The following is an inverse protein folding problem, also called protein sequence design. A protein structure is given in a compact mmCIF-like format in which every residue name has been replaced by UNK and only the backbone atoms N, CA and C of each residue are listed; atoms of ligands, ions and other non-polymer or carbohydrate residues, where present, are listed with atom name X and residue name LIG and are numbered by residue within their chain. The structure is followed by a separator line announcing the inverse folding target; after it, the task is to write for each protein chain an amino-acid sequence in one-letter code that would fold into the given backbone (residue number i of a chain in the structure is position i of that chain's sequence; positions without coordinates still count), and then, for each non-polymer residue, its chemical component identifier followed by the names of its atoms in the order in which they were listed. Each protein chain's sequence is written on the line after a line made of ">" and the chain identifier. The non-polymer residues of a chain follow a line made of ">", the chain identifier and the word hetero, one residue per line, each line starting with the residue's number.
data_IF_688648639613
#
_entry.id   IF_688648639613
#
_cell.length_a   1.000
_cell.length_b   1.000
_cell.length_c   1.000
_cell.angle_alpha   90.00
_cell.angle_beta   90.00
_cell.angle_gamma   90.00
#
_symmetry.space_group_name_H-M   'P 1'
#
loop_
_entity.id
_entity.type
_entity.pdbx_description
1 polymer ?
#
# COMPACT_ATOMS: atom_id res chain seq x y z
N UNK A 1 -17.76 9.88 -52.68
CA UNK A 1 -17.20 8.89 -52.10
C UNK A 1 -16.19 9.26 -51.62
N UNK A 2 -15.93 9.68 -50.18
CA UNK A 2 -14.57 10.13 -49.66
C UNK A 2 -14.11 8.99 -48.91
N UNK A 3 -13.08 8.47 -48.58
CA UNK A 3 -12.76 7.15 -47.44
C UNK A 3 -11.80 8.15 -46.82
N UNK A 4 -12.33 8.53 -45.62
CA UNK A 4 -10.96 8.91 -44.34
C UNK A 4 -10.08 7.66 -44.14
N UNK A 5 -9.11 8.17 -43.98
CA UNK A 5 -7.87 7.08 -42.98
C UNK A 5 -7.98 6.13 -42.02
N UNK A 6 -8.53 5.06 -41.98
CA UNK A 6 -8.53 4.58 -40.40
C UNK A 6 -7.46 4.52 -40.15
N UNK A 7 -7.21 4.81 -38.94
CA UNK A 7 -6.05 4.85 -38.00
C UNK A 7 -5.79 3.29 -37.16
N UNK A 8 -5.16 2.90 -37.59
CA UNK A 8 -5.07 1.64 -37.09
C UNK A 8 -4.08 1.88 -35.61
N UNK A 9 -4.15 1.24 -34.41
CA UNK A 9 -2.69 1.46 -33.16
C UNK A 9 -1.80 1.09 -33.57
N UNK A 10 -0.52 0.29 -33.33
CA UNK A 10 0.81 0.06 -33.70
C UNK A 10 0.58 -1.28 -32.98
N UNK A 11 0.85 -2.32 -33.52
CA UNK A 11 0.69 -3.72 -32.87
C UNK A 11 2.20 -3.71 -32.49
N UNK A 12 2.13 -3.67 -31.00
CA UNK A 12 3.31 -3.82 -30.11
C UNK A 12 3.54 -5.72 -30.40
N UNK A 13 5.08 -5.68 -31.29
CA UNK A 13 5.73 -7.09 -30.79
C UNK A 13 6.24 -6.92 -30.03
N UNK A 14 6.08 -8.32 -29.40
CA UNK A 14 6.82 -8.93 -27.48
C UNK A 14 7.94 -8.41 -28.10
N UNK A 15 8.63 -8.88 -29.17
CA UNK A 15 10.31 -8.86 -29.10
C UNK A 15 11.09 -8.17 -29.27
N UNK A 16 11.07 -7.30 -28.16
CA UNK A 16 11.92 -5.67 -27.82
C UNK A 16 13.19 -6.48 -27.84
N UNK A 17 13.93 -6.45 -28.58
CA UNK A 17 15.40 -6.99 -28.75
C UNK A 17 16.57 -6.62 -27.93
N UNK A 18 16.48 -7.52 -26.27
CA UNK A 18 17.41 -7.20 -25.17
C UNK A 18 18.92 -6.29 -25.47
N UNK A 19 19.25 -4.90 -25.55
CA UNK A 19 20.32 -4.70 -25.52
C UNK A 19 21.39 -5.49 -24.75
N UNK A 20 21.78 -6.60 -25.21
CA UNK A 20 23.16 -6.97 -24.43
C UNK A 20 24.31 -6.15 -24.07
N UNK A 21 24.88 -5.64 -22.63
CA UNK A 21 25.42 -5.02 -22.65
C UNK A 21 26.59 -5.93 -22.30
N UNK A 22 27.72 -6.13 -22.64
CA UNK A 22 28.53 -7.37 -22.08
C UNK A 22 29.08 -6.98 -21.18
N UNK A 23 29.00 -7.24 -19.98
CA UNK A 23 29.56 -7.18 -18.61
C UNK A 23 30.08 -8.50 -17.99
N UNK A 24 31.22 -9.33 -18.65
CA UNK A 24 31.51 -10.63 -18.40
C UNK A 24 32.33 -10.19 -16.71
N UNK A 25 32.07 -10.68 -15.95
CA UNK A 25 33.33 -10.80 -15.25
C UNK A 25 33.52 -10.32 -14.02
N UNK A 26 32.82 -11.65 -12.86
CA UNK A 26 33.32 -11.49 -10.98
C UNK A 26 32.22 -10.42 -10.60
N UNK A 27 31.07 -10.53 -10.22
CA UNK A 27 30.20 -10.47 -9.22
C UNK A 27 29.68 -11.61 -8.57
N UNK A 28 30.12 -12.78 -8.94
CA UNK A 28 29.12 -14.38 -8.26
C UNK A 28 29.75 -14.41 -7.17
N UNK A 29 30.95 -13.68 -6.40
CA UNK A 29 31.53 -14.20 -4.93
C UNK A 29 30.66 -13.38 -3.61
N UNK A 30 30.19 -12.49 -4.17
CA UNK A 30 29.23 -11.49 -2.98
C UNK A 30 27.80 -11.90 -2.56
N UNK A 31 27.06 -12.59 -3.74
CA UNK A 31 25.38 -12.66 -3.18
C UNK A 31 24.98 -14.02 -2.56
N UNK A 32 25.98 -15.11 -2.72
CA UNK A 32 25.85 -16.38 -2.17
C UNK A 32 26.64 -16.04 -0.47
N UNK A 33 26.84 -14.55 0.28
CA UNK A 33 27.58 -14.56 1.27
C UNK A 33 26.34 -13.86 2.11
N UNK A 34 25.28 -13.00 1.53
CA UNK A 34 24.33 -12.51 1.96
C UNK A 34 22.36 -12.89 2.39
N UNK A 35 22.59 -14.25 1.34
CA UNK A 35 21.45 -15.39 1.80
C UNK A 35 21.61 -16.10 3.51
N UNK A 36 22.92 -16.56 3.22
CA UNK A 36 23.20 -17.34 5.05
C UNK A 36 23.38 -16.31 6.42
N UNK A 37 23.24 -15.36 6.10
CA UNK A 37 23.20 -13.95 7.15
C UNK A 37 21.58 -14.31 7.53
N UNK A 38 20.79 -13.94 6.29
CA UNK A 38 19.29 -14.21 6.61
C UNK A 38 18.64 -15.87 6.84
N UNK A 39 19.50 -17.04 6.32
CA UNK A 39 19.18 -18.31 7.23
C UNK A 39 19.97 -18.46 8.46
N UNK A 40 20.85 -18.05 9.04
CA UNK A 40 21.22 -18.31 10.16
C UNK A 40 20.34 -17.09 11.33
N UNK A 41 19.88 -16.42 10.64
CA UNK A 41 18.95 -15.34 11.81
C UNK A 41 17.63 -15.84 12.09
N UNK A 42 16.96 -16.53 10.90
CA UNK A 42 15.97 -17.00 11.01
C UNK A 42 15.92 -18.54 11.55
N UNK A 43 17.05 -19.49 11.46
CA UNK A 43 16.62 -20.67 11.84
C UNK A 43 17.46 -20.55 13.56
N UNK A 44 17.67 -19.30 13.83
CA UNK A 44 17.89 -19.24 15.46
C UNK A 44 16.67 -19.80 16.56
N UNK A 45 17.25 -20.59 17.28
CA UNK A 45 16.57 -21.73 17.73
C UNK A 45 15.63 -20.61 19.04
N UNK A 46 16.06 -19.79 19.76
CA UNK A 46 15.37 -19.04 20.81
C UNK A 46 14.64 -17.63 20.58
N UNK A 47 15.14 -17.07 19.76
CA UNK A 47 14.77 -15.48 19.53
C UNK A 47 15.68 -14.96 18.33
N UNK A 48 15.05 -14.28 17.39
CA UNK A 48 15.17 -13.60 15.88
C UNK A 48 15.84 -12.36 16.81
N UNK A 49 16.85 -12.28 15.80
CA UNK A 49 17.65 -11.10 16.30
C UNK A 49 17.40 -9.99 15.42
N UNK A 50 17.17 -9.04 15.81
CA UNK A 50 16.46 -8.32 15.38
C UNK A 50 16.76 -6.83 14.91
N UNK A 51 18.36 -6.66 15.64
CA UNK A 51 19.25 -5.22 15.15
C UNK A 51 19.43 -5.81 14.00
N UNK A 52 20.41 -7.37 14.44
CA UNK A 52 21.52 -8.02 13.05
C UNK A 52 20.04 -8.03 11.59
N UNK A 53 18.54 -8.43 11.72
CA UNK A 53 17.87 -8.61 10.75
C UNK A 53 17.66 -6.94 10.06
N UNK A 54 17.59 -6.08 10.76
CA UNK A 54 17.45 -4.76 10.21
C UNK A 54 18.60 -4.67 9.27
N UNK A 55 19.81 -4.78 9.98
CA UNK A 55 20.76 -4.01 8.70
C UNK A 55 21.21 -4.67 8.29
N UNK A 56 20.90 -6.28 8.14
CA UNK A 56 20.81 -7.07 6.74
C UNK A 56 19.82 -6.42 5.97
N UNK A 57 18.85 -6.06 6.39
CA UNK A 57 17.96 -5.90 5.42
C UNK A 57 18.53 -4.61 4.46
N UNK A 58 19.05 -3.36 5.23
CA UNK A 58 19.16 -2.13 4.53
C UNK A 58 20.14 -2.68 3.39
N UNK A 59 21.06 -4.12 3.44
CA UNK A 59 21.49 -3.99 2.14
C UNK A 59 21.08 -4.54 1.20
N UNK A 60 20.04 -4.80 1.45
CA UNK A 60 18.76 -6.20 0.44
C UNK A 60 18.64 -7.46 0.55
N UNK A 61 17.21 -7.44 0.70
CA UNK A 61 16.59 -9.39 1.21
C UNK A 61 16.41 -9.67 -0.05
N UNK A 62 17.53 -10.83 -0.11
CA UNK A 62 17.33 -11.87 -1.03
C UNK A 62 15.40 -12.28 -1.41
N UNK A 63 15.07 -12.57 -2.88
CA UNK A 63 13.91 -12.89 -3.20
C UNK A 63 12.52 -14.04 -2.13
N UNK A 64 13.46 -14.81 -1.35
CA UNK A 64 13.16 -15.85 -1.24
C UNK A 64 13.29 -15.75 0.50
N UNK A 65 13.56 -14.76 0.91
CA UNK A 65 13.41 -14.66 2.30
C UNK A 65 11.90 -13.50 2.90
N UNK A 66 12.11 -12.36 1.96
CA UNK A 66 11.34 -11.26 1.81
C UNK A 66 10.18 -11.58 2.76
N UNK A 67 9.18 -12.72 1.83
CA UNK A 67 7.96 -12.96 2.84
C UNK A 67 8.04 -13.37 4.55
N UNK A 68 8.86 -13.87 4.77
CA UNK A 68 9.20 -14.36 6.14
C UNK A 68 10.04 -13.17 7.03
N UNK A 69 10.79 -12.29 6.35
CA UNK A 69 12.05 -11.59 7.26
C UNK A 69 10.64 -10.11 7.26
N UNK A 70 9.66 -9.62 6.48
CA UNK A 70 9.09 -8.92 6.24
C UNK A 70 7.20 -8.99 7.53
N UNK A 71 7.05 -10.12 7.96
CA UNK A 71 6.32 -10.64 8.88
C UNK A 71 7.17 -9.86 9.94
N UNK A 72 8.43 -10.28 10.17
CA UNK A 72 9.31 -9.51 11.45
C UNK A 72 9.39 -8.07 11.58
N UNK A 73 9.78 -7.51 10.28
CA UNK A 73 9.97 -6.23 10.30
C UNK A 73 8.75 -5.14 10.29
N UNK A 74 7.40 -5.77 9.87
CA UNK A 74 5.89 -5.16 10.60
C UNK A 74 5.49 -5.82 11.63
N UNK A 75 6.17 -6.38 12.10
CA UNK A 75 5.57 -7.36 13.69
C UNK A 75 4.37 -8.19 13.66
N UNK A 76 4.06 -9.22 12.41
CA UNK A 76 3.49 -10.01 12.63
C UNK A 76 3.78 -10.99 12.75
N UNK A 77 5.26 -11.17 12.53
CA UNK A 77 6.13 -12.55 13.51
C UNK A 77 6.72 -12.27 14.61
N UNK A 78 6.48 -12.86 15.88
CA UNK A 78 7.48 -12.35 17.53
C UNK A 78 8.62 -12.62 17.07
N UNK A 79 9.72 -12.08 17.61
CA UNK A 79 10.60 -12.21 17.83
C UNK A 79 11.33 -13.79 18.39
N UNK A 80 10.53 -13.92 19.77
CA UNK A 80 10.30 -14.90 20.78
C UNK A 80 9.59 -16.38 19.68
N UNK A 81 10.65 -17.22 19.46
CA UNK A 81 10.16 -18.19 19.15
C UNK A 81 9.76 -19.25 19.51
N UNK A 82 9.73 -19.57 20.90
CA UNK A 82 8.62 -20.00 21.39
C UNK A 82 7.11 -19.75 21.72
N UNK A 83 6.83 -18.44 21.42
CA UNK A 83 5.65 -18.09 21.57
C UNK A 83 4.89 -18.25 19.94
N UNK A 84 5.89 -18.28 19.11
CA UNK A 84 5.79 -18.12 17.87
C UNK A 84 4.23 -19.21 16.96
N UNK A 85 4.28 -20.95 17.75
CA UNK A 85 3.21 -21.81 17.30
C UNK A 85 1.84 -20.75 17.63
N UNK A 86 1.96 -20.76 19.02
CA UNK A 86 0.29 -20.35 20.00
C UNK A 86 -0.31 -18.72 18.97
N UNK A 87 0.71 -18.32 18.41
CA UNK A 87 0.38 -16.85 17.66
C UNK A 87 -0.06 -17.51 16.73
N UNK A 88 0.61 -17.91 15.72
CA UNK A 88 0.01 -18.70 14.31
C UNK A 88 -1.22 -19.58 14.85
N UNK A 89 -1.45 -20.07 15.85
CA UNK A 89 -2.70 -20.42 15.72
C UNK A 89 -3.79 -19.44 16.02
N UNK A 90 -3.21 -18.65 17.01
CA UNK A 90 -4.40 -17.01 17.03
C UNK A 90 -4.63 -16.31 15.63
N UNK A 91 -3.83 -16.14 14.87
CA UNK A 91 -4.17 -15.36 13.86
C UNK A 91 -4.43 -16.42 12.45
N UNK A 92 -4.54 -17.57 12.32
CA UNK A 92 -5.21 -18.85 12.30
C UNK A 92 -7.39 -18.29 12.23
N UNK A 93 -7.12 -18.72 13.62
CA UNK A 93 -8.50 -18.45 14.29
C UNK A 93 -9.19 -17.27 13.66
N UNK A 94 -8.20 -16.21 14.09
CA UNK A 94 -8.58 -14.59 13.49
C UNK A 94 -8.96 -14.55 12.02
N UNK A 95 -8.33 -15.58 11.18
CA UNK A 95 -8.57 -15.07 9.81
C UNK A 95 -9.36 -15.69 9.67
N UNK A 96 -9.98 -16.82 9.68
CA UNK A 96 -11.23 -18.04 9.87
C UNK A 96 -12.36 -17.19 10.11
N UNK A 97 -12.25 -16.74 11.59
CA UNK A 97 -13.16 -15.45 11.84
C UNK A 97 -13.77 -14.50 10.45
N UNK A 98 -12.90 -13.95 10.58
CA UNK A 98 -13.07 -12.98 9.07
C UNK A 98 -13.81 -13.64 7.61
N UNK A 99 -12.77 -14.67 7.34
CA UNK A 99 -13.50 -15.41 6.13
C UNK A 99 -14.64 -16.04 6.16
N UNK A 100 -15.23 -16.17 7.81
CA UNK A 100 -16.78 -16.75 7.81
C UNK A 100 -17.31 -16.01 7.79
N UNK A 101 -17.64 -14.63 8.48
CA UNK A 101 -18.30 -13.49 8.49
C UNK A 101 -18.13 -13.10 7.43
N UNK A 102 -16.83 -12.76 6.47
CA UNK A 102 -17.83 -12.11 5.01
C UNK A 102 -18.58 -13.00 4.09
N UNK A 103 -18.08 -14.89 4.43
CA UNK A 103 -19.18 -15.37 3.40
C UNK A 103 -20.55 -15.84 3.92
N UNK A 104 -21.06 -15.26 5.43
CA UNK A 104 -22.10 -15.13 5.89
C UNK A 104 -22.94 -13.39 5.45
N UNK A 105 -22.20 -12.95 5.10
CA UNK A 105 -23.03 -11.53 5.10
C UNK A 105 -23.19 -11.34 3.30
N UNK A 106 -22.11 -12.19 2.63
CA UNK A 106 -21.77 -12.10 1.38
C UNK A 106 -21.75 -12.93 0.42
N UNK A 107 -22.04 -14.34 0.58
CA UNK A 107 -22.41 -14.91 0.56
C UNK A 107 -23.75 -15.86 0.17
N UNK A 108 -23.74 -16.25 -1.65
CA UNK A 108 -25.60 -16.32 -1.44
C UNK A 108 -25.72 -17.39 -0.59
N UNK A 109 -26.88 -16.81 -0.10
CA UNK A 109 -27.71 -17.92 0.56
C UNK A 109 -28.71 -19.09 -0.21
N UNK A 110 -27.43 -19.57 -1.34
CA UNK A 110 -28.71 -20.86 -2.19
C UNK A 110 -28.74 -22.63 -1.54
N UNK A 111 -28.74 -22.59 -0.17
CA UNK A 111 -29.16 -23.82 0.31
C UNK A 111 -30.57 -23.86 1.40
N UNK A 112 -31.88 -23.60 0.82
CA UNK A 112 -32.67 -24.23 1.95
C UNK A 112 -34.00 -24.46 0.54
N UNK A 113 -33.78 -24.67 -0.90
CA UNK A 113 -35.18 -24.85 -1.23
C UNK A 113 -35.41 -26.56 -1.59
N UNK A 114 -34.60 -27.62 -0.80
CA UNK A 114 -34.19 -28.95 -0.69
C UNK A 114 -34.60 -29.84 -0.08
N UNK A 115 -36.13 -30.07 0.68
CA UNK A 115 -36.68 -30.98 1.12
C UNK A 115 -38.51 -30.74 0.91
N UNK A 116 -38.65 -30.93 0.50
CA UNK A 116 -39.91 -31.09 0.47
C UNK A 116 -40.36 -32.21 1.05
N UNK A 117 -41.25 -31.58 2.30
CA UNK A 117 -42.22 -32.27 3.56
C UNK A 117 -43.61 -32.08 3.64
N UNK A 118 -44.48 -32.69 3.06
CA UNK A 118 -45.98 -31.86 2.53
C UNK A 118 -46.00 -32.27 4.23
N UNK A 119 -46.74 -31.19 4.46
CA UNK A 119 -47.85 -31.19 5.60
C UNK A 119 -48.17 -29.80 6.68
N UNK A 120 -48.71 -29.24 6.59
CA UNK A 120 -49.87 -28.79 7.71
C UNK A 120 -49.50 -27.01 7.59
N UNK A 121 -50.67 -26.37 7.41
CA UNK A 121 -50.45 -24.89 7.32
C UNK A 121 -50.25 -24.29 9.02
N UNK A 122 -49.82 -23.04 8.92
CA UNK A 122 -49.59 -21.90 10.40
C UNK A 122 -48.60 -21.05 9.71
N UNK A 123 -49.36 -19.71 10.18
CA UNK A 123 -48.70 -18.44 9.87
C UNK A 123 -47.53 -18.24 10.12
N UNK A 124 -47.26 -16.91 9.88
CA UNK A 124 -45.68 -15.86 10.72
C UNK A 124 -44.44 -16.21 10.10
N UNK A 125 -43.52 -14.86 9.73
CA UNK A 125 -43.89 -13.64 9.77
C UNK A 125 -42.15 -13.30 9.60
N UNK A 126 -41.53 -12.29 9.14
CA UNK A 126 -40.17 -12.24 8.21
C UNK A 126 -39.35 -12.28 9.61
N UNK A 127 -37.84 -13.69 9.05
CA UNK A 127 -36.76 -12.99 9.73
C UNK A 127 -35.73 -12.95 8.88
N UNK A 128 -35.74 -12.58 7.95
CA UNK A 128 -34.05 -12.03 7.06
C UNK A 128 -33.34 -10.88 7.85
N UNK A 129 -33.48 -10.22 8.74
CA UNK A 129 -32.90 -9.19 8.74
C UNK A 129 -32.02 -9.41 10.59
N UNK A 130 -32.17 -10.38 11.26
CA UNK A 130 -31.53 -10.49 12.52
C UNK A 130 -29.98 -11.28 12.32
N UNK A 131 -29.96 -11.80 11.01
CA UNK A 131 -28.66 -12.62 10.87
C UNK A 131 -27.42 -11.24 10.47
N UNK A 132 -27.58 -10.69 9.65
CA UNK A 132 -26.65 -9.66 8.99
C UNK A 132 -26.74 -8.53 10.34
N UNK A 133 -27.22 -8.48 11.23
CA UNK A 133 -26.90 -7.51 12.29
C UNK A 133 -26.29 -7.95 13.56
N UNK A 134 -26.58 -9.63 13.73
CA UNK A 134 -25.91 -10.12 14.78
C UNK A 134 -24.54 -10.34 13.98
N UNK A 135 -24.53 -10.49 12.65
CA UNK A 135 -22.82 -10.65 12.58
C UNK A 135 -22.46 -9.40 12.24
N UNK A 136 -22.42 -8.27 12.22
CA UNK A 136 -21.74 -6.93 12.78
C UNK A 136 -22.13 -6.27 13.73
N UNK A 137 -22.70 -7.15 14.72
CA UNK A 137 -22.32 -6.55 16.10
C UNK A 137 -21.06 -7.99 16.37
N UNK A 138 -21.21 -9.20 15.88
CA UNK A 138 -19.83 -9.95 16.49
C UNK A 138 -18.88 -9.32 15.81
N UNK A 139 -18.79 -9.10 14.51
CA UNK A 139 -17.54 -8.50 13.74
C UNK A 139 -16.85 -6.94 14.89
N UNK A 140 -17.67 -6.26 15.18
CA UNK A 140 -17.64 -4.96 16.18
C UNK A 140 -16.55 -5.43 17.67
N UNK A 141 -17.09 -6.54 18.26
CA UNK A 141 -15.95 -7.10 19.17
C UNK A 141 -14.88 -8.01 18.90
N UNK A 142 -14.80 -8.71 17.63
CA UNK A 142 -13.44 -9.43 16.87
C UNK A 142 -12.33 -8.15 16.64
N UNK A 143 -12.81 -6.76 16.02
CA UNK A 143 -12.21 -5.76 16.16
C UNK A 143 -11.55 -5.28 17.33
N UNK A 144 -12.15 -5.75 18.78
CA UNK A 144 -11.37 -4.89 19.34
C UNK A 144 -10.33 -5.56 20.12
N UNK A 145 -10.64 -6.59 20.29
CA UNK A 145 -9.96 -8.28 20.32
C UNK A 145 -8.11 -8.26 19.59
N UNK A 146 -8.60 -7.99 18.31
CA UNK A 146 -7.20 -7.46 17.49
C UNK A 146 -6.31 -6.48 17.49
N UNK A 147 -7.07 -5.69 17.81
CA UNK A 147 -6.43 -4.05 18.21
C UNK A 147 -5.52 -4.37 19.51
N UNK A 148 -6.17 -5.08 20.64
CA UNK A 148 -5.28 -5.49 21.90
C UNK A 148 -4.19 -6.66 22.11
N UNK A 149 -4.13 -7.19 21.10
CA UNK A 149 -3.09 -8.39 20.74
C UNK A 149 -2.02 -7.77 20.21
N UNK A 150 -1.96 -6.72 19.16
CA UNK A 150 -0.54 -6.06 19.00
C UNK A 150 -0.08 -5.20 19.89
N UNK A 151 -1.09 -4.18 20.56
CA UNK A 151 -0.27 -3.15 21.81
C UNK A 151 0.02 -3.89 22.83
N UNK A 152 -0.63 -5.37 23.33
CA UNK A 152 0.31 -6.00 24.02
C UNK A 152 1.70 -6.17 24.25
N UNK A 153 2.13 -6.52 22.84
CA UNK A 153 3.53 -6.50 22.55
C UNK A 153 4.27 -6.08 22.62
N UNK A 154 4.45 -4.66 22.61
CA UNK A 154 5.26 -3.21 22.58
C UNK A 154 5.52 -2.79 23.88
N UNK A 155 5.45 -3.45 25.21
CA UNK A 155 5.07 -2.63 26.14
C UNK A 155 6.17 -3.64 27.06
N UNK A 156 6.91 -3.91 26.53
CA UNK A 156 8.65 -4.16 27.60
C UNK A 156 9.74 -3.69 26.56
N UNK A 157 9.76 -2.37 26.67
CA UNK A 157 11.09 -1.83 26.98
C UNK A 157 10.90 -0.09 27.31
N UNK A 158 11.68 0.33 28.42
CA UNK A 158 11.10 1.20 29.09
C UNK A 158 11.44 2.69 28.63
N UNK A 159 10.79 3.49 28.80
CA UNK A 159 11.71 5.14 29.74
C UNK A 159 10.60 6.32 29.68
N UNK A 160 9.86 6.65 30.81
CA UNK A 160 10.31 7.58 31.44
C UNK A 160 9.42 9.37 30.33
N UNK A 161 8.12 9.88 31.45
CA UNK A 161 7.49 11.25 30.63
C UNK A 161 7.86 12.21 30.77
N UNK A 162 7.60 13.33 30.06
CA UNK A 162 7.83 14.98 29.73
C UNK A 162 6.61 15.32 29.21
N UNK A 163 6.35 16.17 30.21
CA UNK A 163 4.64 16.76 29.68
C UNK A 163 5.16 18.23 28.82
N UNK A 164 4.47 18.73 27.81
CA UNK A 164 4.06 20.52 28.32
C UNK A 164 3.01 20.31 27.15
N UNK A 165 2.13 21.36 27.45
CA UNK A 165 0.75 21.89 27.37
C UNK A 165 0.87 23.32 25.63
N UNK A 166 0.02 23.26 25.19
CA UNK A 166 -0.81 24.67 24.74
C UNK A 166 -0.08 24.70 23.50
N UNK A 167 -1.66 25.16 22.45
CA UNK A 167 -3.07 25.82 22.51
C UNK A 167 -3.07 27.22 21.66
N UNK A 168 -3.95 27.02 20.97
CA UNK A 168 -5.03 28.53 20.37
C UNK A 168 -4.88 28.12 18.80
N UNK A 169 -5.49 29.07 17.77
CA UNK A 169 -6.61 28.85 17.73
C UNK A 169 -6.79 30.14 16.50
N UNK A 170 -7.97 29.69 15.97
CA UNK A 170 -9.03 30.97 14.82
C UNK A 170 -8.59 30.28 13.08
N UNK A 171 -9.35 30.55 12.33
CA UNK A 171 -10.63 30.73 12.09
C UNK A 171 -10.32 31.96 11.04
N UNK A 172 -11.56 31.28 9.83
CA UNK A 172 -12.33 32.60 8.66
C UNK A 172 -11.60 32.33 7.70
N UNK A 173 -12.76 32.67 6.11
CA UNK A 173 -13.94 32.49 5.94
C UNK A 173 -14.09 33.02 4.26
N UNK A 174 -14.74 32.45 3.62
CA UNK A 174 -15.64 33.17 2.89
C UNK A 174 -15.01 32.91 1.09
N UNK A 175 -15.74 32.15 0.51
CA UNK A 175 -17.05 32.22 -0.42
C UNK A 175 -16.71 33.10 -2.52
N UNK A 176 -17.02 32.80 -3.10
CA UNK A 176 -18.34 31.41 -3.93
C UNK A 176 -18.24 31.80 -5.41
N UNK A 177 -18.58 30.97 -5.86
CA UNK A 177 -19.32 30.73 -7.74
C UNK A 177 -18.90 30.45 -8.56
N UNK A 178 -19.29 29.60 -9.28
CA UNK A 178 -20.19 29.96 -10.94
C UNK A 178 -19.50 28.87 -11.64
N UNK A 179 -20.23 27.61 -12.60
CA UNK A 179 -20.61 27.49 -13.97
C UNK A 179 -20.34 26.62 -14.54
N UNK A 180 -20.47 25.37 -14.71
CA UNK A 180 -21.40 24.32 -15.72
C UNK A 180 -20.71 23.85 -16.89
N UNK A 181 -20.56 23.17 -17.79
CA UNK A 181 -20.92 21.55 -17.82
C UNK A 181 -20.39 21.22 -19.72
N UNK A 182 -19.82 19.88 -19.47
CA UNK A 182 -19.59 19.28 -20.75
C UNK A 182 -18.79 17.68 -21.00
N UNK A 183 -20.08 16.78 -21.70
CA UNK A 183 -19.54 15.71 -21.88
C UNK A 183 -19.24 14.81 -22.38
N UNK A 184 -18.20 13.78 -22.39
CA UNK A 184 -17.95 12.65 -23.54
C UNK A 184 -16.69 11.57 -22.55
N UNK A 185 -17.11 10.82 -22.48
CA UNK A 185 -16.63 9.30 -21.38
C UNK A 185 -16.32 8.31 -22.73
N UNK A 186 -15.41 7.79 -22.66
CA UNK A 186 -14.36 6.49 -23.01
C UNK A 186 -13.39 6.43 -22.38
N UNK A 187 -13.58 4.91 -21.62
CA UNK A 187 -12.84 3.90 -21.50
C UNK A 187 -11.39 4.39 -20.29
N UNK A 188 -11.51 3.98 -19.33
CA UNK A 188 -10.25 4.03 -18.17
C UNK A 188 -8.94 3.45 -18.64
N UNK A 189 -7.33 3.18 -18.09
CA UNK A 189 -7.47 3.20 -16.28
C UNK A 189 -6.58 4.50 -15.71
N UNK A 190 -7.76 4.62 -14.45
CA UNK A 190 -6.80 5.02 -13.01
C UNK A 190 -6.26 6.64 -13.38
N UNK A 191 -7.18 7.41 -12.77
CA UNK A 191 -6.10 8.53 -12.34
C UNK A 191 -6.67 8.90 -10.94
N UNK A 192 -6.27 9.20 -9.97
CA UNK A 192 -6.30 9.86 -8.65
C UNK A 192 -7.89 11.15 -8.40
N UNK A 193 -8.59 10.69 -8.13
CA UNK A 193 -9.93 11.61 -7.89
C UNK A 193 -9.58 12.49 -6.47
N UNK A 194 -9.09 13.80 -6.61
CA UNK A 194 -8.78 15.00 -5.62
C UNK A 194 -10.51 14.93 -4.57
N UNK A 195 -10.28 15.58 -3.72
CA UNK A 195 -11.76 15.48 -2.50
C UNK A 195 -12.26 16.65 -3.09
N UNK A 196 -13.48 16.39 -4.08
CA UNK A 196 -14.47 16.90 -4.48
C UNK A 196 -15.92 16.78 -3.16
N UNK A 197 -16.14 17.53 -2.72
CA UNK A 197 -17.48 17.59 -1.56
C UNK A 197 -17.87 16.38 -0.90
N UNK A 198 -17.47 16.16 0.62
CA UNK A 198 -18.73 15.18 1.13
C UNK A 198 -19.74 14.89 0.81
N UNK A 199 -20.35 13.40 0.19
CA UNK A 199 -21.63 13.17 0.68
C UNK A 199 -21.19 12.29 1.80
N UNK A 200 -21.76 12.02 2.96
CA UNK A 200 -21.89 11.64 4.22
C UNK A 200 -21.53 9.91 3.68
N UNK A 201 -21.04 9.26 4.15
CA UNK A 201 -20.59 7.79 4.05
C UNK A 201 -21.79 7.22 3.66
N UNK A 202 -21.79 6.50 2.55
CA UNK A 202 -22.39 5.38 2.58
C UNK A 202 -21.51 4.10 2.50
N UNK A 203 -21.81 3.79 3.32
CA UNK A 203 -20.96 2.27 2.72
C UNK A 203 -21.43 1.16 1.36
N UNK A 204 -22.15 1.86 0.80
CA UNK A 204 -22.16 1.25 -0.70
C UNK A 204 -20.95 2.20 -1.89
N UNK A 205 -20.44 2.82 -1.18
CA UNK A 205 -19.37 3.56 -2.19
C UNK A 205 -17.69 2.94 -1.67
N UNK A 206 -18.02 2.73 -0.69
CA UNK A 206 -16.34 1.61 0.08
C UNK A 206 -16.81 0.64 -0.95
N UNK A 207 -17.98 -0.26 -0.48
CA UNK A 207 -17.94 -1.34 -1.24
C UNK A 207 -18.25 -2.04 -2.83
N UNK A 208 -18.61 -0.62 -3.49
CA UNK A 208 -18.13 -0.76 -4.64
C UNK A 208 -17.32 -0.18 -4.89
N UNK A 209 -16.63 0.20 -4.77
CA UNK A 209 -14.71 0.04 -4.84
C UNK A 209 -14.31 -0.65 -4.32
N UNK A 210 -14.47 -1.88 -3.79
CA UNK A 210 -14.05 -3.13 -3.30
C UNK A 210 -14.37 -4.38 -4.36
N UNK A 211 -15.50 -3.65 -4.23
CA UNK A 211 -16.27 -4.83 -5.44
C UNK A 211 -15.69 -4.52 -6.82
N UNK A 212 -15.31 -3.65 -7.76
CA UNK A 212 -14.52 -2.59 -8.76
C UNK A 212 -12.97 -3.32 -8.57
N UNK A 213 -12.64 -2.87 -7.38
CA UNK A 213 -11.19 -3.22 -7.74
C UNK A 213 -11.14 -4.57 -7.45
N UNK A 214 -11.74 -5.68 -6.81
CA UNK A 214 -11.38 -7.09 -6.67
C UNK A 214 -11.53 -7.61 -8.71
N UNK A 215 -12.59 -7.13 -8.81
CA UNK A 215 -12.74 -7.60 -10.31
C UNK A 215 -11.29 -7.03 -11.31
N UNK A 216 -11.08 -5.98 -11.17
CA UNK A 216 -10.12 -5.48 -11.96
C UNK A 216 -9.11 -6.08 -11.65
N UNK A 217 -8.51 -6.64 -10.29
CA UNK A 217 -7.67 -7.74 -9.79
C UNK A 217 -7.39 -8.76 -10.35
N UNK A 218 -8.48 -9.15 -10.02
CA UNK A 218 -9.14 -10.99 -11.16
C UNK A 218 -8.26 -10.93 -12.44
N UNK A 219 -8.72 -9.63 -13.59
CA UNK A 219 -7.92 -9.67 -14.78
C UNK A 219 -6.65 -9.30 -15.00
N UNK A 220 -6.11 -9.33 -14.00
CA UNK A 220 -4.49 -8.68 -14.08
C UNK A 220 -3.63 -9.70 -13.72
N UNK A 221 -2.72 -10.27 -14.47
CA UNK A 221 -1.58 -11.13 -14.13
C UNK A 221 -0.95 -10.91 -12.66
N UNK A 222 -0.23 -11.89 -12.02
CA UNK A 222 -0.17 -13.52 -12.35
C UNK A 222 -1.68 -14.14 -12.40
N UNK A 223 -3.13 -13.04 -12.03
CA UNK A 223 -4.12 -13.97 -11.05
C UNK A 223 -5.23 -14.31 -12.54
N UNK A 224 -5.07 -14.14 -13.60
CA UNK A 224 -5.95 -14.32 -14.27
C UNK A 224 -5.34 -15.45 -14.90
N UNK A 225 -4.06 -16.32 -14.94
CA UNK A 225 -3.83 -17.33 -15.23
C UNK A 225 -3.52 -18.61 -14.40
N UNK A 226 -3.76 -18.04 -12.88
CA UNK A 226 -3.10 -18.67 -12.49
C UNK A 226 -4.54 -19.16 -10.66
N UNK A 227 -5.36 -19.82 -11.22
CA UNK A 227 -7.08 -19.97 -9.82
C UNK A 227 -6.24 -19.98 -8.53
N UNK A 228 -5.39 -21.32 -8.39
CA UNK A 228 -4.79 -21.01 -6.82
C UNK A 228 -4.47 -19.70 -6.54
N UNK A 229 -3.44 -19.19 -6.97
CA UNK A 229 -3.13 -17.71 -6.31
C UNK A 229 -3.75 -16.57 -6.41
N UNK A 230 -5.15 -16.64 -7.05
CA UNK A 230 -6.24 -16.08 -7.35
C UNK A 230 -7.13 -16.08 -5.79
N UNK A 231 -7.51 -17.56 -5.75
CA UNK A 231 -8.13 -18.04 -4.64
C UNK A 231 -7.71 -17.85 -3.45
N UNK A 232 -6.16 -17.77 -3.35
CA UNK A 232 -5.65 -17.17 -2.04
C UNK A 232 -6.09 -15.84 -1.72
N UNK A 233 -5.80 -14.81 -2.73
CA UNK A 233 -5.90 -13.53 -3.16
C UNK A 233 -6.45 -13.11 -2.39
N UNK A 234 -7.89 -13.69 -3.25
CA UNK A 234 -9.55 -13.64 -2.95
C UNK A 234 -10.05 -14.08 -1.46
N UNK A 235 -9.31 -15.15 -0.78
CA UNK A 235 -9.14 -14.74 0.47
C UNK A 235 -8.95 -13.77 1.84
N UNK A 236 -7.79 -12.97 1.05
CA UNK A 236 -7.05 -11.97 1.11
C UNK A 236 -7.81 -10.64 1.49
N UNK A 237 -8.27 -10.55 0.08
CA UNK A 237 -9.01 -9.40 0.29
C UNK A 237 -10.27 -9.54 0.62
N UNK A 238 -10.91 -10.43 1.13
CA UNK A 238 -12.12 -10.84 1.51
C UNK A 238 -11.86 -10.04 3.03
N UNK A 239 -10.85 -10.74 3.42
CA UNK A 239 -10.76 -10.51 5.29
C UNK A 239 -10.00 -8.87 4.93
N UNK A 240 -9.61 -8.70 4.36
CA UNK A 240 -9.34 -6.98 4.56
C UNK A 240 -10.72 -6.00 4.30
N UNK A 241 -11.16 -6.47 3.60
CA UNK A 241 -12.48 -5.96 3.32
C UNK A 241 -13.75 -6.24 4.45
N UNK A 242 -13.60 -7.20 4.99
CA UNK A 242 -14.39 -7.30 6.01
C UNK A 242 -13.73 -5.77 7.31
N UNK A 243 -12.54 -6.17 7.82
CA UNK A 243 -11.41 -5.29 8.68
C UNK A 243 -11.88 -3.98 8.30
N UNK A 244 -11.86 -3.58 6.32
CA UNK A 244 -11.74 -1.88 6.06
C UNK A 244 -12.75 -1.81 5.72
N UNK A 245 -14.12 -2.11 6.01
CA UNK A 245 -15.31 -1.89 5.31
C UNK A 245 -15.52 -0.21 5.17
N UNK A 246 -15.30 0.31 6.31
CA UNK A 246 -15.55 1.88 6.54
C UNK A 246 -14.61 3.12 6.03
N UNK A 247 -13.34 2.57 5.39
CA UNK A 247 -12.38 3.61 4.99
C UNK A 247 -12.69 4.05 3.43
N UNK A 248 -12.04 4.90 3.03
CA UNK A 248 -12.76 5.75 1.98
C UNK A 248 -12.02 5.14 0.73
N UNK A 249 -12.92 5.57 -0.44
CA UNK A 249 -12.47 5.49 -1.76
C UNK A 249 -10.93 4.79 -1.74
N UNK A 250 -10.43 6.05 -1.57
CA UNK A 250 -8.83 5.89 -1.60
C UNK A 250 -7.85 4.97 -0.84
N UNK A 251 -8.42 4.69 0.10
CA UNK A 251 -8.01 3.40 0.93
C UNK A 251 -7.83 1.83 0.62
N UNK A 252 -9.23 2.27 -0.38
CA UNK A 252 -9.64 0.79 -0.63
C UNK A 252 -8.57 0.18 -2.20
N UNK A 253 -8.49 1.34 -2.72
CA UNK A 253 -7.33 1.30 -3.29
C UNK A 253 -6.31 1.30 -3.35
N UNK A 254 -5.86 1.80 -2.33
CA UNK A 254 -4.04 1.77 -1.46
C UNK A 254 -3.79 0.42 -1.29
N UNK A 255 -4.87 -0.19 -0.11
CA UNK A 255 -5.18 -1.32 0.02
C UNK A 255 -5.00 -2.52 -0.89
N UNK A 256 -5.68 -2.43 -2.13
CA UNK A 256 -5.33 -3.30 -3.07
C UNK A 256 -4.23 -3.77 -3.67
N UNK A 257 -3.55 -2.19 -3.75
CA UNK A 257 -2.54 -2.18 -4.22
C UNK A 257 -1.29 -2.52 -3.42
N UNK A 258 -0.87 -2.47 -1.76
CA UNK A 258 -0.47 -2.94 -1.22
C UNK A 258 -0.66 -4.64 -1.28
N UNK A 259 -1.56 -5.05 -0.96
CA UNK A 259 -1.85 -6.48 -1.07
C UNK A 259 -1.78 -6.82 -2.06
N UNK A 260 -1.85 -6.70 -3.68
CA UNK A 260 -1.15 -7.00 -4.93
C UNK A 260 0.63 -6.69 -4.59
N UNK A 261 0.64 -6.13 -4.15
CA UNK A 261 3.07 -5.80 -3.90
C UNK A 261 2.99 -7.21 -3.08
N UNK A 262 2.24 -7.32 -1.54
CA UNK A 262 3.00 -7.75 -0.60
C UNK A 262 2.58 -9.86 -0.76
N UNK A 263 1.76 -9.94 -1.89
CA UNK A 263 1.12 -11.39 -1.98
C UNK A 263 1.88 -11.96 -3.21
N UNK A 264 2.72 -11.35 -3.38
CA UNK A 264 3.98 -12.00 -4.51
C UNK A 264 4.76 -12.87 -3.30
N UNK A 265 5.11 -12.31 -2.27
CA UNK A 265 6.37 -12.90 -1.43
C UNK A 265 5.93 -12.97 0.12
N UNK A 266 4.54 -13.52 0.15
CA UNK A 266 3.56 -13.76 0.78
C UNK A 266 2.98 -14.89 1.01
N UNK A 267 3.37 -16.16 2.13
CA UNK A 267 3.07 -17.70 1.30
C UNK A 267 1.73 -18.58 1.77
N UNK A 268 1.41 -17.44 2.19
CA UNK A 268 -0.66 -17.84 2.51
C UNK A 268 -1.34 -16.31 2.36
N UNK A 269 -2.58 -16.52 2.03
CA UNK A 269 -3.98 -15.54 2.27
C UNK A 269 -3.91 -14.60 3.44
N UNK A 270 -3.64 -15.73 4.50
CA UNK A 270 -3.48 -15.25 5.97
C UNK A 270 -1.87 -14.02 5.92
N UNK A 271 -0.89 -14.37 5.55
CA UNK A 271 -0.18 -13.90 5.52
C UNK A 271 0.00 -12.28 4.61
N UNK A 272 -0.27 -12.50 3.51
CA UNK A 272 -1.26 -11.34 2.78
C UNK A 272 -1.73 -10.39 3.60
N UNK A 273 -2.83 -10.93 4.32
CA UNK A 273 -3.55 -10.10 5.59
C UNK A 273 -3.71 -9.41 6.17
N UNK A 274 -2.03 -10.11 7.14
CA UNK A 274 -1.63 -9.50 8.50
C UNK A 274 -0.83 -8.66 7.79
N UNK A 275 0.45 -8.66 6.68
CA UNK A 275 1.07 -7.87 6.79
C UNK A 275 0.60 -6.80 6.05
N UNK A 276 -0.52 -6.88 5.43
CA UNK A 276 -1.01 -5.62 4.75
C UNK A 276 -1.50 -5.17 5.38
N UNK A 277 -2.73 -5.49 6.77
CA UNK A 277 -3.10 -5.22 7.96
C UNK A 277 -2.14 -4.51 8.93
N UNK A 278 -0.58 -4.71 9.19
CA UNK A 278 0.25 -4.68 9.99
C UNK A 278 0.48 -2.89 8.97
N UNK A 279 1.04 -2.73 7.49
CA UNK A 279 1.55 -1.87 7.05
C UNK A 279 0.75 -0.87 7.04
N UNK A 280 -0.31 -1.34 6.63
CA UNK A 280 -1.21 0.07 6.64
C UNK A 280 -2.25 0.38 7.91
N UNK A 281 -2.13 -0.24 8.90
CA UNK A 281 -2.31 0.30 10.40
C UNK A 281 -1.20 1.41 11.06
N UNK A 282 -0.04 1.21 10.32
CA UNK A 282 1.05 2.03 10.73
C UNK A 282 1.32 2.86 10.17
N UNK A 283 1.15 2.84 8.53
CA UNK A 283 0.56 4.29 8.31
C UNK A 283 -0.75 5.09 8.61
N UNK A 284 -1.55 4.76 9.16
CA UNK A 284 -2.75 5.12 9.67
C UNK A 284 -2.71 5.87 10.88
N UNK A 285 -1.78 5.47 11.60
CA UNK A 285 -1.07 5.88 12.76
C UNK A 285 -1.19 7.35 12.85
N UNK A 286 -0.96 8.20 14.50
CA UNK A 286 -1.00 9.75 14.00
C UNK A 286 0.47 9.78 13.99
N UNK A 287 0.13 11.24 13.16
CA UNK A 287 1.43 11.66 12.09
C UNK A 287 2.45 10.84 11.42
N UNK A 288 1.74 9.75 10.96
CA UNK A 288 1.99 9.41 9.52
C UNK A 288 1.27 9.77 8.47
N UNK A 289 1.22 9.33 7.09
CA UNK A 289 0.79 10.17 5.86
C UNK A 289 -0.59 9.66 5.73
N UNK A 290 -0.71 8.64 6.39
CA UNK A 290 -2.76 8.48 5.72
C UNK A 290 -3.32 8.52 6.87
N UNK A 291 -2.93 8.82 7.93
CA UNK A 291 -3.87 9.57 9.13
C UNK A 291 -5.00 10.01 8.53
N UNK A 292 -4.85 11.28 8.41
CA UNK A 292 -5.74 12.32 7.97
C UNK A 292 -5.88 12.74 6.99
N UNK A 293 -6.76 13.48 5.64
CA UNK A 293 -6.27 14.86 4.76
C UNK A 293 -6.04 15.72 5.72
N UNK A 294 -5.41 16.16 6.59
CA UNK A 294 -4.71 17.50 6.86
C UNK A 294 -2.89 17.14 7.20
N UNK A 295 -2.66 15.90 7.90
CA UNK A 295 -1.89 15.15 8.04
C UNK A 295 -1.24 15.16 6.63
N UNK A 296 -1.75 14.33 5.37
CA UNK A 296 -1.19 14.40 3.73
C UNK A 296 -1.38 15.35 3.80
N UNK A 297 -1.86 16.25 3.45
CA UNK A 297 -1.62 18.03 2.91
C UNK A 297 -0.18 18.55 3.58
N UNK A 298 0.12 18.00 4.71
CA UNK A 298 1.37 18.95 5.40
C UNK A 298 2.74 18.39 4.98
N UNK A 299 2.52 16.59 4.40
CA UNK A 299 3.39 15.68 3.65
C UNK A 299 3.32 16.51 2.37
N UNK A 300 2.17 16.83 1.64
CA UNK A 300 2.60 17.29 0.14
C UNK A 300 3.24 18.66 0.02
N UNK A 301 2.82 19.16 1.70
CA UNK A 301 3.59 20.73 1.39
C UNK A 301 5.29 21.00 1.96
N UNK A 302 5.27 19.66 2.62
CA UNK A 302 6.89 19.63 2.91
C UNK A 302 7.80 18.80 1.95
N UNK A 303 7.23 17.81 1.13
CA UNK A 303 7.73 17.65 0.20
C UNK A 303 7.83 18.61 -1.25
N UNK A 304 6.82 19.59 -1.33
CA UNK A 304 6.79 20.27 -2.41
C UNK A 304 8.25 21.29 -2.11
N UNK A 305 8.46 21.84 -1.07
CA UNK A 305 8.97 22.71 -0.19
C UNK A 305 10.59 21.87 -0.68
N UNK A 306 10.60 20.70 -0.50
CA UNK A 306 11.81 19.84 -0.38
C UNK A 306 11.92 19.94 -2.20
N UNK A 307 11.03 19.64 -3.26
CA UNK A 307 11.43 19.70 -4.16
C UNK A 307 11.55 21.20 -4.90
N UNK A 308 11.17 22.16 -4.31
CA UNK A 308 11.86 23.10 -4.82
C UNK A 308 12.94 23.70 -4.28
N UNK A 309 13.45 23.03 -3.37
CA UNK A 309 14.86 23.48 -2.62
C UNK A 309 15.59 22.46 -3.24
N UNK A 310 15.58 21.25 -3.51
CA UNK A 310 16.47 20.35 -4.06
C UNK A 310 16.66 20.03 -5.62
N UNK A 311 14.98 20.46 -6.22
CA UNK A 311 15.20 20.24 -7.65
C UNK A 311 14.89 21.48 -8.58
N UNK A 312 15.50 22.75 -7.77
CA UNK A 312 14.46 23.99 -8.56
C UNK A 312 14.49 24.04 -10.00
N UNK A 313 15.51 23.85 -11.08
CA UNK A 313 15.01 23.79 -12.98
C UNK A 313 14.00 22.89 -12.71
N UNK A 314 13.51 21.58 -12.18
CA UNK A 314 12.71 20.82 -12.60
C UNK A 314 11.31 21.09 -12.32
N UNK A 315 11.59 21.73 -10.70
CA UNK A 315 10.28 22.14 -10.31
C UNK A 315 9.54 23.64 -11.28
N UNK A 316 10.49 24.73 -12.07
CA UNK A 316 10.21 25.63 -12.37
C UNK A 316 9.66 24.93 -13.61
N UNK A 317 10.31 23.99 -14.14
CA UNK A 317 9.67 23.43 -16.06
C UNK A 317 8.28 22.89 -15.31
N UNK A 318 7.82 22.07 -14.25
CA UNK A 318 6.33 21.29 -13.63
C UNK A 318 5.77 22.77 -13.92
N UNK A 319 5.91 23.78 -12.72
CA UNK A 319 4.78 24.96 -12.97
C UNK A 319 4.72 25.73 -14.22
N UNK A 320 5.71 25.53 -15.28
CA UNK A 320 5.84 26.26 -16.73
C UNK A 320 5.05 25.18 -17.34
N UNK A 321 4.74 24.17 -16.96
CA UNK A 321 3.64 23.02 -18.01
C UNK A 321 2.61 23.11 -17.39
N UNK A 322 2.10 24.13 -16.07
CA UNK A 322 1.10 24.06 -15.62
C UNK A 322 0.99 22.92 -14.57
N UNK A 323 1.35 21.89 -14.23
CA UNK A 323 1.37 21.17 -13.55
C UNK A 323 0.91 21.07 -11.77
N UNK A 324 -0.25 20.94 -11.32
CA UNK A 324 -0.64 21.16 -10.08
C UNK A 324 0.13 20.16 -8.85
N UNK A 325 0.12 20.44 -7.55
CA UNK A 325 0.55 19.34 -6.53
C UNK A 325 -0.67 18.20 -6.69
N UNK A 326 -1.33 18.49 -6.78
CA UNK A 326 -2.29 17.55 -6.47
C UNK A 326 -2.85 16.37 -7.31
N UNK A 327 -2.28 16.46 -8.94
CA UNK A 327 -2.23 15.62 -9.60
C UNK A 327 -1.49 14.60 -9.13
N UNK A 328 -0.52 14.92 -9.04
CA UNK A 328 0.80 14.14 -8.83
C UNK A 328 1.57 13.11 -7.24
N UNK A 329 1.54 14.83 -6.53
CA UNK A 329 1.98 14.48 -5.31
C UNK A 329 1.74 13.80 -4.40
N UNK A 330 0.36 13.72 -3.74
CA UNK A 330 -0.44 13.04 -3.07
C UNK A 330 -0.38 11.28 -3.45
N UNK A 331 -0.50 10.86 -4.55
CA UNK A 331 -0.38 9.56 -5.08
C UNK A 331 0.81 9.28 -5.38
N UNK A 332 2.03 9.65 -5.46
CA UNK A 332 3.29 9.52 -5.15
C UNK A 332 3.66 9.23 -3.88
N UNK A 333 3.34 9.76 -2.62
CA UNK A 333 3.84 9.80 -1.55
C UNK A 333 3.29 8.75 -0.90
N UNK A 334 1.77 8.68 -1.46
CA UNK A 334 1.09 7.18 -0.66
C UNK A 334 0.80 5.90 -1.59
N UNK A 335 1.54 5.47 -2.74
CA UNK A 335 1.19 4.51 -3.17
C UNK A 335 3.07 3.88 -3.01
N UNK A 336 3.59 4.42 -2.09
CA UNK A 336 4.80 4.14 -2.05
C UNK A 336 5.47 3.34 -2.96
N UNK A 337 5.52 3.72 -4.20
CA UNK A 337 6.00 3.67 -5.94
C UNK A 337 5.36 2.23 -6.68
N UNK A 338 4.23 1.78 -5.34
CA UNK A 338 3.22 0.89 -5.82
C UNK A 338 2.46 1.02 -7.08
N UNK A 339 2.38 -0.06 -8.41
CA UNK A 339 1.66 0.44 -9.18
C UNK A 339 2.25 1.19 -10.05
N UNK A 340 3.77 2.15 -9.99
CA UNK A 340 4.35 3.02 -10.42
C UNK A 340 5.64 2.07 -11.17
N UNK A 341 6.30 1.69 -10.04
CA UNK A 341 7.39 1.48 -10.42
C UNK A 341 7.35 -0.46 -10.85
N UNK A 342 8.18 -1.19 -11.41
CA UNK A 342 8.61 -2.70 -11.13
C UNK A 342 8.50 -3.15 -10.05
N UNK A 343 7.91 -4.01 -9.73
CA UNK A 343 7.57 -4.84 -8.35
C UNK A 343 8.47 -5.11 -7.45
N UNK A 344 9.57 -5.76 -8.20
CA UNK A 344 10.81 -6.28 -7.64
C UNK A 344 11.94 -5.11 -7.56
N UNK A 345 11.61 -3.53 -8.05
CA UNK A 345 12.30 -2.31 -7.44
C UNK A 345 11.69 -1.90 -6.11
N UNK A 346 10.03 -1.74 -6.30
CA UNK A 346 9.65 -1.50 -5.29
C UNK A 346 10.03 -2.20 -3.97
N UNK A 347 9.98 -3.76 -3.97
CA UNK A 347 10.51 -4.63 -3.16
C UNK A 347 12.20 -3.99 -2.67
N UNK A 348 13.13 -4.21 -3.52
CA UNK A 348 14.23 -3.69 -3.23
C UNK A 348 14.64 -2.37 -2.33
N UNK A 349 13.13 -1.00 -2.49
CA UNK A 349 13.41 0.00 -1.73
C UNK A 349 12.58 -0.05 -0.38
N UNK A 350 11.56 -0.98 -0.31
CA UNK A 350 10.85 -1.40 0.53
C UNK A 350 11.75 -2.30 1.83
N UNK A 351 12.68 -2.93 1.17
CA UNK A 351 13.88 -3.38 1.97
C UNK A 351 14.45 -2.90 2.74
N UNK A 352 15.18 -1.59 2.73
CA UNK A 352 15.42 -0.49 3.30
C UNK A 352 14.18 -0.10 4.05
N UNK A 353 12.96 0.39 3.93
CA UNK A 353 12.44 1.42 3.92
C UNK A 353 11.58 0.56 5.57
N UNK A 354 11.30 -0.73 5.24
CA UNK A 354 10.57 -1.67 6.73
C UNK A 354 11.86 -1.96 7.32
N UNK A 355 13.28 -1.94 6.99
CA UNK A 355 14.42 -2.03 8.25
C UNK A 355 14.16 -0.95 9.26
N UNK A 356 14.13 0.37 8.93
CA UNK A 356 14.11 1.74 9.77
C UNK A 356 12.72 1.94 10.08
N UNK A 357 11.63 1.28 9.93
CA UNK A 357 10.54 1.54 10.45
C UNK A 357 10.53 1.58 11.91
N UNK A 358 9.76 2.99 12.28
CA UNK A 358 9.28 3.02 13.69
C UNK A 358 8.15 3.52 13.76
N UNK A 359 7.32 3.39 14.75
CA UNK A 359 5.80 3.99 15.27
C UNK A 359 5.23 5.01 14.50
N UNK A 360 6.47 6.16 14.81
CA UNK A 360 6.26 7.64 14.97
C UNK A 360 6.71 8.16 13.33
N UNK A 361 7.44 6.92 12.54
CA UNK A 361 7.85 7.68 11.06
C UNK A 361 7.68 6.52 10.47
N UNK A 362 6.90 6.06 9.95
CA UNK A 362 6.44 4.51 8.87
C UNK A 362 6.86 5.78 7.87
N UNK A 363 7.96 4.52 7.00
CA UNK A 363 7.95 4.65 5.37
C UNK A 363 8.95 6.18 5.74
N UNK A 364 9.68 6.55 6.13
CA UNK A 364 10.54 7.94 6.74
C UNK A 364 11.59 8.96 5.39
N UNK A 365 12.39 7.62 4.60
CA UNK A 365 12.98 7.74 3.66
C UNK A 365 12.35 8.06 2.42
N UNK A 366 11.10 7.43 2.30
CA UNK A 366 10.20 7.84 0.89
C UNK A 366 10.25 8.98 0.46
N UNK A 367 9.94 10.33 0.89
CA UNK A 367 9.79 11.66 0.15
C UNK A 367 11.26 12.06 -0.71
N UNK A 368 12.23 11.43 0.00
CA UNK A 368 13.51 11.45 -0.52
C UNK A 368 13.65 10.68 -1.78
N UNK A 369 13.56 9.94 -1.53
CA UNK A 369 13.37 8.60 -2.39
C UNK A 369 12.72 9.02 -3.57
N UNK A 370 11.71 9.68 -3.18
CA UNK A 370 10.60 10.51 -4.54
C UNK A 370 11.69 11.63 -5.14
N UNK A 371 12.34 12.54 -4.27
CA UNK A 371 13.43 13.23 -5.33
C UNK A 371 14.09 12.91 -5.73
N UNK A 372 15.38 11.66 -5.25
CA UNK A 372 15.86 11.04 -5.57
C UNK A 372 15.48 10.04 -7.00
N UNK A 373 14.76 10.26 -7.63
CA UNK A 373 13.60 9.28 -8.48
C UNK A 373 13.63 10.24 -9.44
N UNK A 374 13.11 11.49 -9.24
CA UNK A 374 12.56 12.69 -9.79
C UNK A 374 14.13 13.47 -10.50
N UNK A 375 15.21 13.77 -9.44
CA UNK A 375 16.81 13.60 -9.68
C UNK A 375 17.20 12.78 -10.97
N UNK A 376 17.09 11.49 -10.76
CA UNK A 376 17.56 10.69 -11.95
C UNK A 376 16.96 10.46 -12.85
N UNK A 377 16.08 11.15 -13.30
CA UNK A 377 14.65 11.33 -14.60
C UNK A 377 14.89 12.35 -15.26
N UNK A 378 15.48 13.81 -14.53
CA UNK A 378 15.80 15.19 -14.66
C UNK A 378 15.60 15.45 -16.20
N UNK A 379 17.03 14.86 -16.80
CA UNK A 379 16.79 14.71 -18.65
C UNK A 379 15.52 14.81 -18.92
N UNK A 380 15.21 13.59 -18.67
CA UNK A 380 13.42 13.17 -19.18
C UNK A 380 12.50 14.13 -19.30
N UNK A 381 12.46 14.62 -17.48
CA UNK A 381 11.12 14.92 -17.13
C UNK A 381 11.32 16.59 -17.99
N UNK A 382 12.63 17.11 -18.06
CA UNK A 382 13.09 18.39 -18.06
C UNK A 382 12.65 18.76 -20.01
N UNK A 383 12.39 17.61 -20.34
CA UNK A 383 12.28 17.97 -22.00
C UNK A 383 10.55 17.18 -22.37
N UNK A 384 10.26 16.53 -21.21
CA UNK A 384 8.59 16.35 -21.66
C UNK A 384 7.61 17.34 -20.84
N UNK A 385 6.46 17.56 -22.02
CA UNK A 385 5.11 18.13 -21.38
C UNK A 385 4.22 17.71 -20.47
N UNK A 386 3.10 18.66 -20.39
CA UNK A 386 2.38 18.29 -19.20
C UNK A 386 1.81 16.77 -18.62
N UNK A 387 1.36 16.44 -20.25
CA UNK A 387 0.54 14.71 -20.13
C UNK A 387 1.82 14.02 -20.21
N UNK A 388 2.86 14.19 -20.93
CA UNK A 388 4.33 13.28 -20.67
C UNK A 388 4.25 13.37 -19.15
N UNK A 389 5.19 14.32 -18.71
CA UNK A 389 5.20 14.58 -17.35
C UNK A 389 4.41 13.19 -16.33
N UNK A 390 2.87 13.59 -16.48
CA UNK A 390 1.78 12.80 -15.50
C UNK A 390 2.26 11.35 -16.32
N UNK A 391 2.43 10.95 -17.68
CA UNK A 391 2.71 9.74 -17.72
C UNK A 391 3.83 9.38 -17.07
N UNK A 392 4.95 9.77 -17.18
CA UNK A 392 6.21 9.26 -16.67
C UNK A 392 6.36 9.34 -15.10
N UNK A 393 5.32 9.80 -14.77
CA UNK A 393 5.14 9.93 -12.91
C UNK A 393 4.39 8.39 -12.52
N UNK A 394 3.60 8.50 -13.24
CA UNK A 394 2.51 6.89 -13.14
C UNK A 394 3.33 5.80 -13.67
N UNK A 395 4.16 6.25 -15.03
CA UNK A 395 4.79 4.47 -14.97
C UNK A 395 6.68 5.19 -15.26
N UNK A 396 6.70 4.91 -14.39
CA UNK A 396 8.59 4.95 -14.37
C UNK A 396 9.37 3.88 -14.58
N UNK A 397 10.51 4.35 -15.08
CA UNK A 397 11.36 2.91 -15.91
C UNK A 397 12.04 2.47 -14.96
N UNK A 398 12.34 1.29 -15.08
CA UNK A 398 13.37 0.53 -14.60
C UNK A 398 14.68 1.51 -14.17
N UNK A 399 14.72 1.42 -12.63
CA UNK A 399 15.84 2.14 -12.04
C UNK A 399 16.64 1.70 -10.74
N UNK A 400 18.19 2.02 -10.78
CA UNK A 400 19.03 1.74 -9.99
C UNK A 400 18.77 2.01 -8.72
N UNK A 401 17.51 0.74 -8.12
CA UNK A 401 16.98 1.52 -6.71
C UNK A 401 17.55 1.59 -5.46
N UNK A 402 19.35 1.03 -5.93
CA UNK A 402 20.55 1.05 -5.07
C UNK A 402 21.09 2.55 -5.22
N UNK A 403 21.60 3.09 -6.05
CA UNK A 403 21.35 4.75 -6.19
C UNK A 403 20.53 5.25 -5.98
N UNK A 404 19.16 4.88 -6.41
CA UNK A 404 18.42 6.08 -5.84
C UNK A 404 18.16 5.61 -4.29
N UNK A 405 18.37 5.26 -3.63
CA UNK A 405 18.46 5.07 -1.91
C UNK A 405 19.61 5.38 -1.21
N UNK A 406 20.95 5.71 -2.37
CA UNK A 406 22.40 5.83 -1.59
C UNK A 406 22.02 7.71 -1.47
N UNK A 407 21.30 7.75 -3.02
CA UNK A 407 21.40 9.34 -3.37
C UNK A 407 19.62 9.95 -2.01
N UNK A 408 18.48 9.38 -1.65
CA UNK A 408 18.13 9.17 -1.04
C UNK A 408 18.45 9.60 0.41
N UNK A 409 19.36 9.07 0.88
CA UNK A 409 20.15 9.66 2.42
C UNK A 409 20.59 10.39 1.98
N UNK A 410 21.70 10.68 1.47
CA UNK A 410 22.50 11.97 1.02
C UNK A 410 21.35 13.15 1.08
N UNK A 411 19.83 13.29 0.35
CA UNK A 411 19.20 14.24 0.44
C UNK A 411 18.57 14.63 1.78
N UNK A 412 18.00 13.42 3.04
CA UNK A 412 18.10 13.43 3.94
C UNK A 412 19.09 14.71 4.84
N UNK A 413 20.09 13.90 4.64
CA UNK A 413 20.90 14.29 5.99
C UNK A 413 21.68 15.72 5.02
N UNK A 414 21.23 16.15 4.09
CA UNK A 414 21.76 17.63 3.30
C UNK A 414 20.65 18.70 3.89
N UNK A 415 19.09 17.96 4.50
CA UNK A 415 17.92 18.37 4.79
C UNK A 415 17.87 18.99 5.62
N UNK A 416 18.12 17.55 6.68
CA UNK A 416 18.84 18.11 8.37
C UNK A 416 20.01 18.98 8.71
N UNK A 417 20.69 18.73 8.16
CA UNK A 417 22.41 19.90 7.89
C UNK A 417 21.74 21.51 7.51
N UNK A 418 20.84 21.63 7.19
CA UNK A 418 20.22 22.85 6.69
C UNK A 418 19.15 22.89 7.37
N UNK A 419 18.52 22.51 8.42
CA UNK A 419 17.26 22.61 8.91
C UNK A 419 15.93 23.13 8.27
N UNK A 420 16.03 22.33 7.42
CA UNK A 420 14.51 22.73 5.84
C UNK A 420 13.72 22.18 6.75
N UNK A 421 14.03 21.27 7.25
CA UNK A 421 12.42 20.54 8.34
C UNK A 421 12.78 20.30 9.84
N UNK A 422 11.70 21.19 10.39
CA UNK A 422 11.80 20.79 12.13
C UNK A 422 11.71 19.16 12.44
N UNK A 423 12.68 19.15 13.10
CA UNK A 423 12.61 17.25 13.42
C UNK A 423 11.63 16.92 14.18
#
# INVERSE_FOLDING_TARGET
>A
MDRSPTYLPPVYSPDATCIHSPVLGDAEVGIASDGRIFEELLDAEVAVNMEKLREASRMGIPPVYRGVVYRYLLGVAFTDKSSEMTMEELQDKDFQLLSTAHTRIWGDGDEDDGRGGAGGGGLVGGHGGGGKVAALHTFRELLKFSTSSTAAANATEGSGPLHCSGGFRGMGSGDAVGGSSGAGTVAMPFVYRGPSAIPALAPSAALAAWEEGVTALRYCAPYNADARQWARMESALAALQMMYCHVSVDNVQLLLLLARQLDRVASSARDTFFTVHALFSMLTQDGNILHDAQTLQTHCGNFLMLFRSVLLPLYEHFTAEGLTTWEWIPSLLTSFFVGRMHPDDVFALWDCYLADMSEHQAMALHPYACLATLSSMTEVLIEAGKTELLYCLEHLPRLDTASIMRKAVLIRESVYSKELLCG
#
